data_IF_949282482941
#
_entry.id   IF_949282482941
#
_cell.length_a   1.000
_cell.length_b   1.000
_cell.length_c   1.000
_cell.angle_alpha   90.00
_cell.angle_beta   90.00
_cell.angle_gamma   90.00
#
_symmetry.space_group_name_H-M   'P 1'
#
loop_
_entity.id
_entity.type
_entity.pdbx_description
1 polymer ?
#
# COMPACT_ATOMS: atom_id res chain seq x y z
N UNK A 1 -0.29 -11.71 3.99
CA UNK A 1 0.73 -12.24 5.16
C UNK A 1 1.99 -12.40 5.00
N UNK A 2 3.03 -12.20 5.22
CA UNK A 2 4.67 -12.42 5.21
C UNK A 2 5.16 -12.70 7.05
N UNK A 3 5.53 -13.90 7.21
CA UNK A 3 5.57 -14.48 8.29
C UNK A 3 6.70 -15.93 8.77
N UNK A 4 7.03 -16.31 9.55
CA UNK A 4 8.43 -16.80 9.97
C UNK A 4 7.86 -17.64 11.14
N UNK A 5 8.30 -18.65 11.58
CA UNK A 5 8.19 -19.87 12.98
C UNK A 5 8.05 -18.85 13.80
N UNK A 6 8.46 -17.55 14.14
CA UNK A 6 8.05 -17.06 15.40
C UNK A 6 6.80 -16.43 15.48
N UNK A 7 6.27 -16.11 14.76
CA UNK A 7 4.53 -15.98 14.43
C UNK A 7 3.78 -17.27 14.95
N UNK A 8 2.93 -17.33 15.87
CA UNK A 8 2.07 -17.58 15.94
C UNK A 8 0.93 -18.50 14.59
N UNK A 9 1.04 -19.54 14.06
CA UNK A 9 0.34 -19.85 13.22
C UNK A 9 -0.69 -20.27 13.04
N UNK A 10 -1.93 -20.26 14.20
CA UNK A 10 -3.13 -19.66 14.17
C UNK A 10 -3.94 -18.44 13.83
N UNK A 11 -2.95 -17.74 14.22
CA UNK A 11 -3.08 -15.85 14.27
C UNK A 11 -2.98 -15.89 12.22
N UNK A 12 -1.75 -16.47 12.42
CA UNK A 12 -1.69 -16.38 10.66
C UNK A 12 -2.74 -16.57 10.33
N UNK A 13 -2.97 -17.65 10.16
CA UNK A 13 -4.73 -18.64 9.70
C UNK A 13 -5.42 -17.80 9.98
N UNK A 14 -5.82 -17.36 11.37
CA UNK A 14 -6.79 -16.25 11.47
C UNK A 14 -7.42 -15.19 10.87
N UNK A 15 -5.88 -13.99 10.56
CA UNK A 15 -5.65 -13.23 9.49
C UNK A 15 -5.87 -13.67 7.96
N UNK A 16 -5.52 -15.09 7.32
CA UNK A 16 -5.54 -15.00 6.24
C UNK A 16 -7.64 -15.84 6.04
N UNK A 17 -7.79 -16.24 7.24
CA UNK A 17 -9.27 -16.48 7.34
C UNK A 17 -10.10 -14.54 7.28
N UNK A 18 -9.92 -13.70 7.83
CA UNK A 18 -10.77 -12.84 7.98
C UNK A 18 -10.46 -12.09 6.96
N UNK A 19 -9.85 -11.99 5.77
CA UNK A 19 -9.72 -11.63 4.53
C UNK A 19 -10.65 -12.13 3.36
N UNK A 20 -10.44 -13.82 3.97
CA UNK A 20 -11.05 -14.72 2.72
C UNK A 20 -12.73 -14.98 2.53
N UNK A 21 -13.37 -14.78 4.04
CA UNK A 21 -14.81 -14.65 4.33
C UNK A 21 -15.43 -13.40 3.41
N UNK A 22 -14.91 -12.01 3.25
CA UNK A 22 -15.16 -10.46 2.56
C UNK A 22 -15.76 -11.32 1.27
N UNK A 23 -15.46 -11.92 0.71
CA UNK A 23 -15.93 -12.52 -1.01
C UNK A 23 -15.14 -13.67 -1.54
N UNK A 24 -16.15 -14.42 -2.74
CA UNK A 24 -15.39 -15.32 -3.43
C UNK A 24 -14.23 -14.91 -4.04
N UNK A 25 -14.10 -13.51 -4.38
CA UNK A 25 -13.23 -12.73 -5.26
C UNK A 25 -12.09 -12.63 -4.94
N UNK A 26 -12.33 -12.58 -3.58
CA UNK A 26 -10.88 -11.89 -2.48
C UNK A 26 -9.76 -12.98 -2.68
N UNK A 27 -8.52 -12.52 -2.30
CA UNK A 27 -7.28 -13.77 -2.84
C UNK A 27 -6.38 -13.21 -1.06
N UNK A 28 -6.29 -14.46 -0.74
CA UNK A 28 -4.93 -13.92 0.39
C UNK A 28 -3.73 -15.00 -0.11
N UNK A 29 -2.72 -14.31 0.46
CA UNK A 29 -1.10 -15.07 -0.04
C UNK A 29 -0.40 -15.01 1.54
N UNK A 30 0.20 -16.12 1.50
CA UNK A 30 0.96 -16.50 2.81
C UNK A 30 2.29 -16.51 2.06
N UNK A 31 3.56 -15.59 2.54
CA UNK A 31 5.16 -15.64 2.43
C UNK A 31 5.31 -16.17 3.67
N UNK A 32 6.34 -16.93 3.42
CA UNK A 32 7.58 -17.66 4.44
C UNK A 32 8.71 -18.08 4.14
N UNK A 33 9.85 -17.99 4.62
CA UNK A 33 10.95 -18.92 4.65
C UNK A 33 10.78 -20.29 4.85
N UNK A 34 9.94 -20.64 6.00
CA UNK A 34 10.01 -22.25 6.30
C UNK A 34 8.23 -23.06 6.29
N UNK A 35 8.74 -24.09 5.20
CA UNK A 35 8.07 -24.92 4.97
C UNK A 35 7.32 -25.78 5.75
N UNK A 36 7.61 -25.98 6.77
CA UNK A 36 7.28 -26.41 8.34
C UNK A 36 5.91 -25.62 8.77
N UNK A 37 6.39 -24.45 8.86
CA UNK A 37 5.48 -22.83 9.35
C UNK A 37 4.57 -23.12 8.70
N UNK A 38 4.31 -22.96 7.13
CA UNK A 38 3.36 -23.15 6.24
C UNK A 38 2.76 -24.37 6.27
N UNK A 39 2.85 -25.52 6.70
CA UNK A 39 2.12 -26.66 6.77
C UNK A 39 1.49 -26.72 8.03
N UNK A 40 2.00 -25.97 9.28
CA UNK A 40 1.25 -25.54 10.33
C UNK A 40 0.30 -24.34 10.36
N UNK A 41 0.60 -23.22 9.57
CA UNK A 41 -0.56 -22.55 8.74
C UNK A 41 -1.42 -23.31 8.23
N UNK A 42 -1.68 -23.44 7.50
CA UNK A 42 -2.76 -24.89 6.59
C UNK A 42 -3.18 -25.92 7.52
N UNK A 43 -3.06 -26.74 8.62
CA UNK A 43 -3.60 -27.44 9.34
C UNK A 43 -4.26 -26.25 10.34
N UNK A 44 -4.02 -25.19 11.08
CA UNK A 44 -4.84 -23.96 11.35
C UNK A 44 -6.02 -23.54 10.75
N UNK A 45 -5.64 -23.32 9.57
CA UNK A 45 -7.09 -23.15 8.68
C UNK A 45 -7.42 -23.66 7.94
N UNK A 46 -7.65 -25.28 8.37
CA UNK A 46 -8.47 -25.67 8.12
C UNK A 46 -9.05 -26.38 9.03
N UNK A 47 -9.08 -25.95 10.30
CA UNK A 47 -9.39 -26.04 11.47
C UNK A 47 -10.27 -24.99 11.57
N UNK A 48 -9.84 -23.98 11.70
CA UNK A 48 -10.59 -23.25 11.51
C UNK A 48 -11.63 -22.56 10.80
N UNK A 49 -11.77 -22.93 9.36
CA UNK A 49 -12.31 -22.72 8.01
C UNK A 49 -13.67 -23.18 8.65
N UNK A 50 -13.57 -24.75 9.63
CA UNK A 50 -14.77 -25.80 9.50
C UNK A 50 -15.36 -25.31 10.85
N UNK A 51 -15.05 -24.15 11.62
CA UNK A 51 -15.93 -23.19 12.50
C UNK A 51 -16.57 -22.43 12.04
N UNK A 52 -16.60 -21.73 10.36
CA UNK A 52 -16.89 -20.63 10.01
C UNK A 52 -18.29 -20.48 9.58
N UNK A 53 -19.56 -19.86 10.14
CA UNK A 53 -20.41 -19.84 9.25
C UNK A 53 -20.52 -19.41 7.78
N UNK A 54 -19.22 -18.71 7.11
CA UNK A 54 -19.34 -18.08 6.07
C UNK A 54 -18.39 -19.07 5.11
N UNK A 55 -17.85 -20.30 5.77
CA UNK A 55 -17.07 -21.25 5.20
C UNK A 55 -17.08 -21.54 3.29
N UNK A 56 -17.81 -21.51 2.82
CA UNK A 56 -18.43 -21.98 1.78
C UNK A 56 -18.21 -20.87 1.05
N UNK A 57 -17.98 -19.40 1.13
CA UNK A 57 -17.38 -18.40 0.34
C UNK A 57 -15.72 -17.89 1.12
N UNK A 58 -15.34 -18.63 1.83
CA UNK A 58 -13.97 -18.49 2.45
C UNK A 58 -13.21 -19.64 1.27
N UNK A 59 -13.78 -20.43 1.17
CA UNK A 59 -13.39 -22.04 0.40
C UNK A 59 -12.86 -21.51 -1.13
N UNK A 60 -14.16 -20.75 -1.35
CA UNK A 60 -13.59 -20.62 -2.90
C UNK A 60 -12.65 -18.97 -2.78
N UNK A 61 -12.45 -17.95 -1.94
CA UNK A 61 -11.33 -17.34 -2.08
C UNK A 61 -10.34 -18.12 -1.68
N UNK A 62 -9.93 -19.59 -0.81
CA UNK A 62 -9.05 -19.93 -0.93
C UNK A 62 -8.34 -20.88 -1.90
N UNK A 63 -9.39 -21.08 -2.95
CA UNK A 63 -9.16 -21.51 -3.83
C UNK A 63 -8.32 -20.93 -5.09
N UNK A 64 -8.35 -19.46 -4.64
CA UNK A 64 -7.59 -18.37 -5.29
C UNK A 64 -6.37 -18.14 -5.20
N UNK A 65 -6.05 -18.45 -3.65
CA UNK A 65 -5.12 -18.12 -2.95
C UNK A 65 -3.96 -19.08 -2.89
N UNK A 66 -2.90 -18.52 -2.66
CA UNK A 66 -1.63 -19.17 -2.65
C UNK A 66 -0.83 -19.11 -1.53
N UNK A 67 0.34 -20.06 -0.85
CA UNK A 67 1.32 -20.01 0.01
C UNK A 67 2.66 -20.18 -1.20
N UNK A 68 3.56 -19.20 -0.51
CA UNK A 68 4.74 -18.90 -1.22
C UNK A 68 5.92 -19.48 -0.31
N UNK A 69 6.78 -20.48 -0.42
CA UNK A 69 7.89 -20.16 0.39
C UNK A 69 9.58 -19.93 -0.49
N UNK A 70 10.41 -18.62 -0.05
CA UNK A 70 11.65 -18.38 -0.66
C UNK A 70 12.17 -17.97 -0.01
N UNK A 71 14.05 -18.60 -0.29
CA UNK A 71 14.88 -19.01 0.99
C UNK A 71 15.59 -17.66 1.79
N UNK A 72 14.80 -16.47 1.22
CA UNK A 72 15.50 -14.94 1.64
C UNK A 72 14.36 -14.02 2.10
N UNK A 73 14.79 -12.79 2.95
CA UNK A 73 13.65 -12.27 2.85
C UNK A 73 13.16 -10.88 2.23
N UNK A 74 14.63 -10.86 0.99
CA UNK A 74 14.98 -9.92 0.34
C UNK A 74 13.70 -10.20 -0.98
N UNK A 75 13.81 -11.47 -1.16
CA UNK A 75 13.27 -11.76 -2.40
C UNK A 75 11.60 -11.88 -1.72
N UNK A 76 11.33 -12.17 -0.84
CA UNK A 76 10.13 -11.76 -0.03
C UNK A 76 9.44 -10.44 0.32
N UNK A 77 10.19 -9.27 0.17
CA UNK A 77 9.76 -7.82 0.33
C UNK A 77 9.98 -8.04 -1.31
N UNK A 78 10.51 -8.17 -1.94
CA UNK A 78 10.61 -7.54 -3.86
C UNK A 78 9.30 -8.29 -3.94
N UNK A 79 8.57 -9.86 -3.39
CA UNK A 79 7.34 -10.20 -3.88
C UNK A 79 6.06 -9.31 -3.58
N UNK A 80 6.63 -9.00 -2.54
CA UNK A 80 5.15 -8.51 -1.83
C UNK A 80 5.26 -6.85 -2.39
N UNK A 81 6.07 -6.38 -2.93
CA UNK A 81 6.45 -4.91 -2.90
C UNK A 81 5.44 -5.14 -4.66
N UNK A 82 6.21 -5.99 -5.28
CA UNK A 82 5.88 -6.21 -6.48
C UNK A 82 4.25 -6.75 -6.74
N UNK A 83 3.53 -7.48 -5.64
CA UNK A 83 1.98 -7.82 -5.46
C UNK A 83 1.28 -6.62 -4.96
N UNK A 84 1.87 -5.55 -4.32
CA UNK A 84 0.88 -4.17 -4.16
C UNK A 84 0.07 -4.69 -3.10
N UNK A 85 -0.06 -5.75 -2.35
CA UNK A 85 -1.47 -6.11 -1.29
C UNK A 85 -2.25 -4.64 -0.97
N UNK A 86 -3.08 -4.67 -0.91
CA UNK A 86 -4.48 -3.78 -0.35
C UNK A 86 -4.31 -3.99 0.97
N UNK A 87 -4.08 -5.03 1.80
CA UNK A 87 -3.83 -5.12 3.53
C UNK A 87 -2.14 -6.20 3.23
N UNK A 88 -1.39 -5.31 4.24
CA UNK A 88 0.04 -6.61 4.73
C UNK A 88 0.36 -6.51 5.85
N UNK A 89 0.55 -7.79 6.25
CA UNK A 89 0.34 -8.04 7.81
C UNK A 89 2.00 -8.75 7.52
N UNK A 90 2.97 -8.33 8.30
CA UNK A 90 4.34 -8.72 9.22
C UNK A 90 4.20 -9.37 10.33
N UNK A 91 4.35 -10.49 10.26
CA UNK A 91 4.36 -11.26 11.23
C UNK A 91 5.85 -11.86 11.65
N UNK A 92 6.74 -11.50 11.58
CA UNK A 92 8.11 -12.00 11.98
C UNK A 92 8.81 -11.42 13.16
N UNK A 93 10.30 -12.30 13.57
CA UNK A 93 11.21 -11.32 14.21
C UNK A 93 11.70 -10.27 13.99
N UNK A 94 11.74 -9.61 12.92
CA UNK A 94 12.16 -8.22 12.26
C UNK A 94 11.35 -7.56 11.83
N UNK A 95 10.25 -7.43 11.80
CA UNK A 95 8.88 -6.63 11.64
C UNK A 95 9.05 -5.77 11.26
N UNK A 96 9.55 -4.49 11.88
CA UNK A 96 9.71 -3.33 11.93
C UNK A 96 10.79 -3.12 11.11
N UNK A 97 12.20 -3.62 10.86
CA UNK A 97 12.94 -3.50 9.58
C UNK A 97 12.58 -3.97 8.24
N UNK A 98 11.79 -5.04 8.35
CA UNK A 98 10.90 -5.14 6.79
C UNK A 98 10.03 -4.45 6.55
N UNK A 99 9.32 -3.55 7.19
CA UNK A 99 8.48 -1.99 7.39
C UNK A 99 8.98 -1.09 6.58
N UNK A 100 9.99 -1.09 6.97
CA UNK A 100 10.81 0.32 6.13
C UNK A 100 11.55 -0.41 4.99
N UNK A 101 11.33 -1.44 4.29
CA UNK A 101 11.65 -1.67 2.78
C UNK A 101 10.67 -1.47 2.20
N UNK A 102 8.91 -1.33 2.94
CA UNK A 102 8.11 -1.76 1.65
C UNK A 102 7.36 -0.13 1.33
N UNK A 103 7.60 -0.42 -0.53
CA UNK A 103 7.00 0.16 -1.64
C UNK A 103 6.08 0.77 -1.90
N UNK A 104 5.47 -0.56 -1.61
CA UNK A 104 4.15 -0.73 -2.21
C UNK A 104 2.89 -1.50 -1.61
N UNK A 105 1.92 -0.99 -0.55
CA UNK A 105 0.54 -1.76 0.11
C UNK A 105 -0.11 -0.54 0.59
N UNK A 106 -1.40 -0.94 0.39
CA UNK A 106 -2.35 0.06 0.82
C UNK A 106 -2.68 0.52 2.42
N UNK A 107 -2.52 -0.62 3.21
CA UNK A 107 -1.99 -0.50 4.80
C UNK A 107 -1.04 -1.76 5.16
N UNK A 108 -0.33 -1.37 6.36
CA UNK A 108 0.75 -2.18 6.78
C UNK A 108 0.40 -2.71 8.09
N UNK A 109 0.30 -3.91 8.59
CA UNK A 109 0.05 -4.41 10.09
C UNK A 109 1.61 -4.99 10.60
N UNK A 110 2.01 -4.21 11.71
CA UNK A 110 3.48 -5.54 12.27
C UNK A 110 3.14 -5.66 13.28
N UNK A 111 3.45 -7.29 13.39
CA UNK A 111 3.99 -8.08 14.80
C UNK A 111 2.06 -8.86 15.08
N UNK A 112 2.68 -9.53 15.72
CA UNK A 112 1.94 -10.73 16.03
C UNK A 112 -0.13 -9.82 16.70
N UNK A 113 0.34 -8.80 16.77
CA UNK A 113 -0.55 -8.36 17.83
C UNK A 113 -1.62 -7.43 16.71
N UNK A 114 -1.23 -6.97 15.63
CA UNK A 114 -2.11 -6.16 14.75
C UNK A 114 -2.33 -6.66 13.55
N UNK A 115 -4.04 -7.50 13.71
CA UNK A 115 -4.37 -8.51 13.02
C UNK A 115 -5.49 -7.20 12.11
N UNK A 116 -5.31 -7.56 10.54
CA UNK A 116 -5.95 -6.99 10.07
C UNK A 116 -7.68 -6.35 10.76
N UNK A 117 -8.72 -7.05 11.45
CA UNK A 117 -9.48 -6.69 12.11
C UNK A 117 -9.76 -5.23 12.49
N UNK A 118 -8.40 -5.04 13.56
CA UNK A 118 -8.44 -3.62 14.28
C UNK A 118 -8.16 -2.55 13.21
N UNK A 119 -7.62 -2.65 12.23
CA UNK A 119 -7.52 -1.79 10.93
C UNK A 119 -9.24 -1.53 10.55
N UNK A 120 -9.65 -2.09 10.10
CA UNK A 120 -10.98 -2.73 9.81
C UNK A 120 -11.93 -1.84 10.49
N UNK A 121 -11.70 -1.85 11.75
CA UNK A 121 -12.84 -1.29 12.69
C UNK A 121 -11.93 -0.54 13.67
N UNK A 122 -11.12 -0.07 14.29
CA UNK A 122 -10.72 0.42 15.71
C UNK A 122 -9.55 1.15 15.75
N UNK A 123 -8.62 0.74 15.04
CA UNK A 123 -7.06 1.33 15.12
C UNK A 123 -6.76 2.83 15.00
N UNK A 124 -7.96 3.21 13.75
CA UNK A 124 -7.88 4.69 13.74
C UNK A 124 -7.58 4.82 12.01
N UNK A 125 -6.34 3.59 11.28
CA UNK A 125 -6.59 3.99 9.69
C UNK A 125 -7.84 3.67 9.15
N UNK A 126 -8.03 3.91 7.72
CA UNK A 126 -8.93 3.98 6.79
C UNK A 126 -8.95 2.53 6.59
N UNK A 127 -9.83 1.86 6.47
CA UNK A 127 -10.23 0.24 5.18
C UNK A 127 -10.32 0.56 4.20
N UNK A 128 -10.56 1.81 3.60
CA UNK A 128 -11.09 2.30 1.77
C UNK A 128 -9.85 2.02 1.23
N UNK A 129 -9.07 0.95 0.62
CA UNK A 129 -8.25 1.01 0.31
C UNK A 129 -7.49 0.76 -1.31
N UNK A 130 -6.81 0.80 -2.20
CA UNK A 130 -6.45 0.52 -3.19
C UNK A 130 -6.75 -1.26 -3.31
N UNK A 131 -6.95 -1.77 -4.21
CA UNK A 131 -7.10 -3.60 -4.52
C UNK A 131 -6.69 -3.93 -5.55
N UNK A 132 -6.17 -4.74 -6.16
CA UNK A 132 -5.81 -5.30 -7.36
C UNK A 132 -4.43 -4.73 -7.97
N UNK A 133 -3.77 -4.56 -7.14
CA UNK A 133 -2.18 -3.79 -7.41
C UNK A 133 -2.57 -2.46 -7.70
N UNK A 134 -3.43 -1.76 -7.39
CA UNK A 134 -3.48 0.09 -7.28
C UNK A 134 -2.54 0.56 -6.62
N UNK A 135 -2.44 -0.30 -5.23
CA UNK A 135 -1.48 0.28 -4.45
C UNK A 135 -0.11 0.70 -5.14
N UNK A 136 0.06 0.74 -5.70
CA UNK A 136 1.52 0.71 -7.25
C UNK A 136 1.03 2.18 -7.15
N UNK A 137 -0.12 3.08 -7.08
CA UNK A 137 -0.15 4.32 -7.85
C UNK A 137 -0.55 5.14 -6.93
N UNK A 138 -1.88 4.12 -6.20
CA UNK A 138 -2.79 4.76 -5.12
C UNK A 138 -2.73 4.78 -3.98
N UNK A 139 -3.39 6.06 -2.85
CA UNK A 139 -3.30 5.83 -1.77
C UNK A 139 -4.86 5.02 -0.99
N UNK A 140 -4.98 4.82 0.59
CA UNK A 140 -5.53 4.62 0.72
C UNK A 140 -6.54 6.05 0.77
N UNK A 141 -8.14 5.99 1.50
CA UNK A 141 -8.73 7.05 1.46
C UNK A 141 -8.17 7.71 2.60
N UNK A 142 -7.87 9.25 3.01
CA UNK A 142 -7.66 9.97 3.59
C UNK A 142 -8.08 11.71 3.54
N UNK A 143 -7.91 12.43 4.61
CA UNK A 143 -8.26 13.63 4.31
C UNK A 143 -7.95 14.20 3.31
N UNK A 144 -6.78 13.82 2.87
CA UNK A 144 -6.11 14.86 2.01
C UNK A 144 -7.17 14.49 0.29
N UNK A 145 -8.14 13.11 0.47
CA UNK A 145 -8.87 12.65 -0.36
C UNK A 145 -10.24 13.54 -0.53
N UNK A 146 -10.49 14.69 0.30
CA UNK A 146 -11.50 15.37 0.24
C UNK A 146 -11.27 17.09 0.15
N UNK A 147 -10.19 17.31 -0.05
CA UNK A 147 -9.13 18.21 -0.42
C UNK A 147 -8.88 18.78 -1.58
N UNK A 148 -8.84 19.94 -2.28
CA UNK A 148 -7.96 20.29 -3.28
C UNK A 148 -6.88 21.30 -2.77
N UNK A 149 -5.93 21.15 -3.55
CA UNK A 149 -4.12 21.14 -3.22
C UNK A 149 -4.26 22.35 -3.95
N UNK A 150 -4.64 23.82 -3.99
CA UNK A 150 -4.58 25.19 -4.88
C UNK A 150 -3.30 25.79 -4.78
N UNK A 151 -2.96 25.94 -5.84
CA UNK A 151 -1.30 27.02 -5.38
C UNK A 151 -1.88 28.54 -5.86
N UNK A 152 -0.91 29.19 -4.95
CA UNK A 152 -1.34 30.63 -5.33
C UNK A 152 0.39 31.17 -5.22
N UNK A 153 0.33 32.19 -6.43
CA UNK A 153 1.52 32.89 -6.48
C UNK A 153 1.15 34.39 -6.66
N UNK A 154 2.30 35.56 -5.65
CA UNK A 154 2.09 36.94 -5.86
C UNK A 154 3.89 37.30 -5.89
N UNK A 155 3.90 38.28 -7.06
CA UNK A 155 5.09 38.33 -7.20
C UNK A 155 5.21 39.79 -6.40
N UNK A 156 6.00 40.53 -5.72
CA UNK A 156 6.50 42.01 -6.28
C UNK A 156 6.82 42.72 -7.34
N UNK A 157 6.94 43.45 -7.11
CA UNK A 157 7.41 44.52 -9.06
C UNK A 157 9.35 43.96 -8.58
N UNK A 158 9.80 44.07 -7.66
CA UNK A 158 11.01 43.38 -7.32
C UNK A 158 10.94 41.82 -8.08
N UNK A 159 10.06 41.21 -7.45
CA UNK A 159 10.27 39.24 -7.62
C UNK A 159 10.07 38.80 -8.71
N UNK A 160 9.05 40.39 -9.53
CA UNK A 160 9.12 39.97 -10.88
C UNK A 160 10.07 40.04 -12.07
N UNK A 161 11.16 41.04 -11.91
CA UNK A 161 12.46 41.80 -12.14
C UNK A 161 13.53 40.84 -11.76
N UNK A 162 13.27 39.93 -10.76
CA UNK A 162 14.60 39.57 -10.52
C UNK A 162 14.38 38.26 -11.07
N UNK A 163 13.31 37.42 -12.30
CA UNK A 163 12.75 36.43 -12.73
C UNK A 163 12.46 36.82 -14.00
N UNK A 164 12.20 37.86 -14.60
CA UNK A 164 11.71 38.28 -15.67
C UNK A 164 12.69 38.31 -16.76
N UNK A 165 13.74 37.96 -16.76
CA UNK A 165 14.76 37.70 -18.05
C UNK A 165 14.54 36.09 -17.85
N UNK A 166 14.73 35.23 -16.99
CA UNK A 166 14.53 33.53 -17.13
C UNK A 166 13.50 33.22 -18.01
N UNK A 167 11.92 34.19 -17.45
CA UNK A 167 10.87 33.14 -18.34
C UNK A 167 10.66 34.19 -19.84
N UNK A 168 10.95 35.72 -20.00
CA UNK A 168 11.40 35.43 -20.79
C UNK A 168 12.06 35.00 -21.68
N UNK A 169 12.94 34.19 -21.57
CA UNK A 169 14.31 33.60 -22.56
C UNK A 169 13.73 31.93 -22.66
N UNK A 170 12.90 31.38 -21.80
CA UNK A 170 12.30 29.97 -21.86
C UNK A 170 11.25 30.61 -23.10
N UNK A 171 10.03 31.23 -22.20
CA UNK A 171 9.31 31.19 -23.10
C UNK A 171 9.57 31.47 -24.89
N UNK A 172 10.59 32.19 -25.39
CA UNK A 172 10.94 32.72 -26.68
C UNK A 172 11.80 31.65 -26.98
N UNK A 173 12.32 30.19 -25.74
CA UNK A 173 12.65 29.19 -26.85
C UNK A 173 11.41 28.07 -26.92
N UNK A 174 10.69 28.07 -26.06
CA UNK A 174 9.29 27.30 -26.63
C UNK A 174 8.58 28.16 -27.75
N UNK A 175 9.15 29.53 -28.43
CA UNK A 175 8.28 29.31 -29.05
C UNK A 175 6.98 30.66 -29.08
N UNK A 176 6.99 30.54 -27.62
CA UNK A 176 5.45 31.58 -27.22
C UNK A 176 5.33 32.61 -26.62
N UNK A 177 5.65 33.36 -27.96
CA UNK A 177 5.83 35.13 -28.12
C UNK A 177 5.09 36.07 -26.77
N UNK A 178 3.24 35.28 -26.98
CA UNK A 178 2.73 35.98 -25.92
C UNK A 178 3.06 35.55 -24.54
N UNK A 179 3.81 34.97 -24.06
CA UNK A 179 4.28 34.73 -22.72
C UNK A 179 5.20 35.60 -22.82
N UNK A 180 6.02 35.87 -23.32
CA UNK A 180 7.23 36.88 -22.91
C UNK A 180 6.79 38.44 -22.96
N UNK A 181 5.86 38.58 -23.89
CA UNK A 181 5.58 39.67 -23.95
C UNK A 181 4.42 40.18 -22.97
N UNK A 182 4.08 39.38 -21.88
CA UNK A 182 2.95 39.55 -20.65
C UNK A 182 4.11 39.78 -19.78
N UNK A 183 5.52 39.13 -19.65
CA UNK A 183 6.10 39.83 -18.90
C UNK A 183 6.88 41.40 -18.88
N UNK A 184 7.26 40.82 -20.45
CA UNK A 184 7.63 42.60 -21.20
C UNK A 184 6.92 43.42 -20.86
N UNK A 185 6.22 43.62 -21.28
CA UNK A 185 5.03 44.90 -20.71
C UNK A 185 5.06 45.18 -19.54
N UNK A 186 5.13 44.41 -18.10
CA UNK A 186 5.54 44.89 -17.15
C UNK A 186 6.85 45.45 -16.25
N UNK A 187 7.80 45.14 -17.21
CA UNK A 187 8.94 45.73 -17.15
C UNK A 187 9.22 46.85 -17.62
N UNK A 188 8.13 47.32 -19.03
CA UNK A 188 8.10 48.83 -18.87
C UNK A 188 7.61 49.91 -18.52
N UNK A 189 7.41 49.88 -17.27
CA UNK A 189 6.48 50.30 -16.18
C UNK A 189 6.81 50.32 -14.41
#
# INVERSE_FOLDING_TARGET
VMADQTANAAYVAADLLSQAEHGADSQVLLVSKDESFVKAVQQELTKQLAMLPRKEMAEKALANSKAIVLENWEDAVELVNEYAAEHLILSCEDADAIAEKITNAGSVFIGQYSPESVGDYASGTNHTLPTNGFAKAYSGVSLDSFVKKITYQKLSAEGLQNIAATVVAMAEAEGLEAHAQAVRIRMQH
#
